data_IF_207818836138
#
_entry.id   IF_207818836138
#
_cell.length_a   1.000
_cell.length_b   1.000
_cell.length_c   1.000
_cell.angle_alpha   90.00
_cell.angle_beta   90.00
_cell.angle_gamma   90.00
#
_symmetry.space_group_name_H-M   'P 1'
#
loop_
_entity.id
_entity.type
_entity.pdbx_description
1 polymer ?
#
# COMPACT_ATOMS: atom_id res chain seq x y z
N UNK A 1 -27.09 -8.28 19.26
CA UNK A 1 -26.61 -7.31 18.14
C UNK A 1 -26.12 -5.87 18.72
N UNK A 2 -24.80 -5.93 17.88
CA UNK A 2 -24.17 -4.53 18.15
C UNK A 2 -23.07 -5.23 17.13
N UNK A 3 -22.74 -5.43 15.55
CA UNK A 3 -21.64 -5.74 14.89
C UNK A 3 -20.62 -4.48 14.22
N UNK A 4 -19.58 -3.94 15.07
CA UNK A 4 -18.33 -3.10 14.26
C UNK A 4 -18.53 -1.69 13.97
N UNK A 5 -18.27 -0.86 14.38
CA UNK A 5 -18.87 0.67 14.14
C UNK A 5 -17.34 1.09 13.72
N UNK A 6 -16.32 0.94 12.98
CA UNK A 6 -15.39 1.36 12.03
C UNK A 6 -15.98 1.21 10.79
N UNK A 7 -16.73 1.59 10.08
CA UNK A 7 -17.24 1.71 8.37
C UNK A 7 -16.00 1.23 7.52
N UNK A 8 -16.62 0.31 7.16
CA UNK A 8 -15.66 -0.35 5.30
C UNK A 8 -15.89 0.72 4.54
N UNK A 9 -16.28 2.00 4.73
CA UNK A 9 -16.91 2.64 3.75
C UNK A 9 -15.51 3.62 3.06
N UNK A 10 -14.69 4.54 4.65
CA UNK A 10 -13.40 5.12 4.63
C UNK A 10 -12.66 4.48 3.61
N UNK A 11 -11.90 3.11 3.93
CA UNK A 11 -11.45 2.46 3.08
C UNK A 11 -11.84 2.70 1.62
N UNK A 12 -12.60 2.82 1.11
CA UNK A 12 -12.92 2.76 -0.25
C UNK A 12 -13.10 3.97 -1.02
N UNK A 13 -13.08 4.85 -0.11
CA UNK A 13 -12.95 6.36 -0.44
C UNK A 13 -11.80 6.92 -1.09
N UNK A 14 -10.63 6.54 -0.01
CA UNK A 14 -9.20 6.47 -0.18
C UNK A 14 -8.44 6.04 -1.52
N UNK A 15 -9.18 4.89 -2.61
CA UNK A 15 -9.09 4.14 -3.24
C UNK A 15 -9.27 4.87 -4.84
N UNK A 16 -10.91 5.91 -4.29
CA UNK A 16 -11.18 6.77 -5.84
C UNK A 16 -10.51 7.95 -5.75
N UNK A 17 -9.78 8.25 -4.81
CA UNK A 17 -8.94 9.79 -4.70
C UNK A 17 -7.50 9.52 -5.59
N UNK A 18 -7.48 9.11 -6.75
CA UNK A 18 -6.66 9.08 -7.34
C UNK A 18 -5.82 10.20 -7.02
N UNK A 19 -3.89 10.07 -6.26
CA UNK A 19 -2.86 10.57 -7.02
C UNK A 19 -2.56 9.23 -6.49
N UNK A 20 -2.24 8.56 -8.23
CA UNK A 20 -0.89 7.61 -8.53
C UNK A 20 0.19 7.98 -8.39
N UNK A 21 0.78 8.13 -7.46
CA UNK A 21 2.21 8.77 -7.68
C UNK A 21 3.20 7.28 -7.42
N UNK A 22 4.52 7.22 -8.27
CA UNK A 22 5.20 6.18 -8.53
C UNK A 22 6.26 6.41 -7.53
N UNK A 23 5.15 5.16 -6.83
CA UNK A 23 6.84 4.59 -5.63
C UNK A 23 5.56 5.21 -4.25
N UNK A 24 4.11 5.45 -3.74
CA UNK A 24 3.33 5.54 -2.67
C UNK A 24 2.23 4.57 -2.34
N UNK A 25 2.15 4.03 -1.38
CA UNK A 25 1.13 2.88 -0.85
C UNK A 25 -0.80 4.09 -1.09
N UNK A 26 -1.11 3.63 -2.31
CA UNK A 26 -2.78 4.35 -2.13
C UNK A 26 -3.43 4.24 -0.62
N UNK A 27 -2.84 3.11 0.30
CA UNK A 27 -3.74 2.90 1.50
C UNK A 27 -3.39 3.60 2.93
N UNK A 28 -2.10 3.96 3.14
CA UNK A 28 -1.01 4.23 3.94
C UNK A 28 -0.34 5.42 3.69
N UNK A 29 -0.53 5.76 2.68
CA UNK A 29 0.81 6.53 2.17
C UNK A 29 1.79 6.68 2.32
N UNK A 30 2.81 5.39 2.83
CA UNK A 30 3.97 4.71 3.00
C UNK A 30 4.51 5.61 1.65
N UNK A 31 5.77 5.61 1.89
CA UNK A 31 6.59 6.25 0.85
C UNK A 31 8.14 6.25 1.21
N UNK A 32 9.58 6.38 0.11
CA UNK A 32 10.24 6.25 0.42
C UNK A 32 10.93 7.44 1.98
N UNK A 33 12.15 6.91 2.87
CA UNK A 33 12.15 7.74 3.91
C UNK A 33 14.03 7.58 3.34
N UNK A 34 14.35 9.22 3.95
CA UNK A 34 15.44 9.83 3.62
C UNK A 34 16.28 9.75 5.26
N UNK A 35 17.48 9.15 4.77
CA UNK A 35 18.63 9.89 6.07
C UNK A 35 20.12 9.52 5.84
N UNK A 36 20.96 9.38 6.66
CA UNK A 36 22.20 9.31 6.45
C UNK A 36 23.02 7.74 6.80
N UNK A 37 23.72 7.22 5.87
CA UNK A 37 24.84 6.45 6.31
C UNK A 37 25.83 6.88 7.23
N UNK A 38 26.02 5.93 7.91
CA UNK A 38 27.01 6.75 8.88
C UNK A 38 27.92 5.78 9.11
N UNK A 39 29.32 5.91 8.74
CA UNK A 39 30.57 5.20 9.34
C UNK A 39 30.91 4.93 10.34
N UNK A 40 31.64 4.11 10.68
CA UNK A 40 32.89 3.67 12.12
C UNK A 40 33.31 5.35 12.15
N UNK A 41 33.61 6.09 11.73
CA UNK A 41 34.51 7.37 11.02
C UNK A 41 33.67 8.55 11.52
N UNK A 42 32.16 8.27 11.43
CA UNK A 42 30.95 9.59 11.90
C UNK A 42 31.12 10.31 10.50
N UNK A 43 31.18 9.41 9.34
CA UNK A 43 31.20 9.98 8.29
C UNK A 43 29.66 9.89 7.50
N UNK A 44 28.78 10.99 7.32
CA UNK A 44 27.54 11.12 6.82
C UNK A 44 27.29 11.00 5.00
N UNK A 45 26.92 9.82 4.76
CA UNK A 45 26.38 9.92 3.32
C UNK A 45 24.85 9.78 3.66
N UNK A 46 24.57 10.63 2.67
CA UNK A 46 23.05 10.80 2.09
C UNK A 46 22.73 9.44 1.55
N UNK A 47 21.60 8.90 2.36
CA UNK A 47 20.78 7.04 1.59
C UNK A 47 19.08 7.50 1.56
N UNK A 48 18.41 6.67 0.78
CA UNK A 48 17.17 6.40 0.87
C UNK A 48 16.67 4.64 1.14
N UNK A 49 15.99 5.20 2.13
CA UNK A 49 15.27 3.43 2.13
C UNK A 49 13.57 3.63 1.57
N UNK A 50 13.92 2.76 0.66
CA UNK A 50 12.24 2.30 -0.46
C UNK A 50 11.70 1.48 0.49
N UNK A 51 10.01 2.42 0.80
CA UNK A 51 9.07 1.37 1.10
C UNK A 51 8.95 0.41 0.27
N UNK A 52 8.28 -1.01 0.98
CA UNK A 52 8.30 -2.27 -0.27
C UNK A 52 6.63 -2.60 -0.88
N UNK A 53 7.40 -1.63 -2.05
CA UNK A 53 5.48 -0.95 -2.23
C UNK A 53 5.30 -2.05 -3.53
N UNK A 54 4.11 -2.45 -3.41
CA UNK A 54 3.77 -3.66 -5.41
C UNK A 54 2.39 -3.08 -5.83
N UNK A 55 2.93 -3.18 -6.85
CA UNK A 55 1.74 -3.22 -8.25
C UNK A 55 0.95 -4.23 -8.07
N UNK A 56 -0.44 -4.29 -7.49
CA UNK A 56 -1.13 -5.69 -7.37
C UNK A 56 -2.90 -5.15 -8.62
N UNK A 57 -3.31 -6.15 -8.20
CA UNK A 57 -4.75 -6.20 -9.18
C UNK A 57 -5.79 -6.18 -8.03
N UNK A 58 -6.49 -5.40 -8.01
CA UNK A 58 -7.20 -5.22 -6.57
C UNK A 58 -8.92 -5.11 -7.22
N UNK A 59 -9.72 -5.63 -6.58
CA UNK A 59 -11.62 -5.30 -6.82
C UNK A 59 -11.68 -3.73 -6.28
N UNK A 60 -11.90 -2.71 -6.87
CA UNK A 60 -12.70 -1.81 -6.35
C UNK A 60 -13.59 -1.29 -6.71
N UNK A 61 -14.74 -1.06 -6.16
CA UNK A 61 -16.19 -1.03 -6.41
C UNK A 61 -16.50 -2.05 -7.99
N UNK A 62 -16.32 -3.16 -7.68
CA UNK A 62 -16.30 -4.33 -8.78
C UNK A 62 -15.68 -4.45 -9.88
N UNK A 63 -15.07 -3.30 -9.81
CA UNK A 63 -13.94 -2.65 -11.42
C UNK A 63 -12.71 -3.68 -10.98
N UNK A 64 -12.01 -4.48 -11.15
CA UNK A 64 -10.33 -4.56 -11.20
C UNK A 64 -9.35 -3.46 -11.91
N UNK A 65 -9.05 -2.64 -11.14
CA UNK A 65 -7.68 -1.75 -11.01
C UNK A 65 -6.40 -2.27 -10.14
N UNK A 66 -5.34 -1.86 -11.08
CA UNK A 66 -3.83 -1.79 -10.67
C UNK A 66 -3.47 -1.08 -9.77
N UNK A 67 -3.17 -1.04 -8.57
CA UNK A 67 -3.03 -0.12 -7.56
C UNK A 67 -1.42 -0.09 -6.71
N UNK A 68 -0.88 0.82 -6.55
CA UNK A 68 0.37 0.71 -5.91
C UNK A 68 0.00 0.52 -4.23
N UNK A 69 0.66 -0.91 -3.78
CA UNK A 69 -0.07 -1.12 -2.49
C UNK A 69 1.52 -1.79 -1.48
N UNK A 70 1.04 -1.03 -0.36
CA UNK A 70 2.49 -1.78 0.50
C UNK A 70 2.43 -2.89 0.92
N UNK A 71 3.53 -3.62 1.59
CA UNK A 71 3.59 -5.27 1.68
C UNK A 71 2.56 -5.40 2.88
N UNK A 72 2.76 -4.56 4.03
CA UNK A 72 2.01 -4.38 5.08
C UNK A 72 0.10 -4.48 5.19
N UNK A 73 0.06 -3.75 3.74
CA UNK A 73 -1.77 -3.51 4.08
C UNK A 73 -2.12 -4.73 3.02
N UNK A 74 -1.10 -5.18 2.14
CA UNK A 74 -1.24 -6.87 1.90
C UNK A 74 -1.44 -7.59 2.78
N UNK A 75 -0.55 -7.71 3.66
CA UNK A 75 -0.05 -8.59 5.08
C UNK A 75 -2.02 -8.59 5.72
N UNK A 76 -2.24 -7.67 5.88
CA UNK A 76 -3.41 -7.05 6.96
C UNK A 76 -4.45 -7.45 6.29
N UNK A 77 -4.49 -7.38 5.08
CA UNK A 77 -6.18 -8.06 4.15
C UNK A 77 -6.85 -6.49 3.54
N UNK A 78 -6.18 -5.95 4.08
CA UNK A 78 -6.99 -4.22 3.74
C UNK A 78 -7.35 -4.51 2.09
N UNK A 79 -7.43 -5.36 1.21
CA UNK A 79 -7.23 -5.49 0.06
C UNK A 79 -7.24 -6.88 -0.39
N UNK A 80 -8.54 -6.37 -0.81
CA UNK A 80 -9.21 -7.63 -1.86
C UNK A 80 -8.92 -7.97 -3.14
N UNK A 81 -7.64 -9.13 -3.30
CA UNK A 81 -7.19 -9.76 -4.98
C UNK A 81 -8.14 -10.58 -5.60
N UNK A 82 -8.61 -9.98 -6.77
CA UNK A 82 -9.56 -10.93 -7.80
C UNK A 82 -8.48 -12.74 -7.55
N UNK A 83 -9.49 -13.47 -7.28
CA UNK A 83 -9.21 -14.96 -6.83
C UNK A 83 -8.79 -15.25 -8.97
N UNK A 84 -7.93 -16.29 -9.33
CA UNK A 84 -7.78 -16.08 -10.83
C UNK A 84 -7.70 -17.55 -10.66
N UNK A 85 -7.96 -18.47 -9.51
CA UNK A 85 -7.97 -19.73 -9.35
C UNK A 85 -8.95 -20.12 -10.28
N UNK A 86 -8.58 -20.62 -11.72
CA UNK A 86 -9.16 -21.65 -12.56
C UNK A 86 -9.22 -22.73 -11.99
N UNK A 87 -10.87 -23.07 -11.31
CA UNK A 87 -11.39 -24.21 -10.51
C UNK A 87 -10.50 -25.63 -11.22
N UNK A 88 -9.57 -26.51 -10.70
CA UNK A 88 -9.34 -27.48 -10.59
C UNK A 88 -9.66 -28.23 -9.29
#
# INVERSE_FOLDING_TARGET
MQAVWYNTTVKYEYVKGGKEMSKRCAICDKSKLFGNKVTFSNRKSSRSWGANIRKVRVVVDGSVKRINVCTTCLKSGFVERPSFTSAE
#
